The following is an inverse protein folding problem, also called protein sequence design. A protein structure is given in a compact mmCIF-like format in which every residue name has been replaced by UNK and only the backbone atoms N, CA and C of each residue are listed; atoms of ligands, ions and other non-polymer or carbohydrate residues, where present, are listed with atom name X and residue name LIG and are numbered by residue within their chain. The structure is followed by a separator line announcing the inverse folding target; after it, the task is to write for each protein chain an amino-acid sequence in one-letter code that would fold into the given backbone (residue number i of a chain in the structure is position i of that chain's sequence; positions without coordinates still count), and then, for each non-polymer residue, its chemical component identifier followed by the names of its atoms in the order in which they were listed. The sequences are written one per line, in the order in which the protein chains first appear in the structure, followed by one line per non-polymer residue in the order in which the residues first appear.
data_IF_349941081763
#
_entry.id   IF_349941081763
#
_cell.length_a   1.000
_cell.length_b   1.000
_cell.length_c   1.000
_cell.angle_alpha   90.00
_cell.angle_beta   90.00
_cell.angle_gamma   90.00
#
_symmetry.space_group_name_H-M   'P 1'
#
loop_
_entity.id
_entity.type
_entity.pdbx_description
1 polymer ?
#
# COMPACT_ATOMS: atom_id res chain seq x y z
N UNK A 1 -47.53 3.37 17.45
CA UNK A 1 -46.71 2.84 16.53
C UNK A 1 -45.06 2.47 16.83
N UNK A 2 -44.63 1.74 16.84
CA UNK A 2 -43.11 2.10 17.65
C UNK A 2 -41.91 1.95 16.76
N UNK A 3 -42.65 1.77 15.26
CA UNK A 3 -41.81 2.43 13.84
C UNK A 3 -42.27 3.03 13.32
N UNK A 4 -41.65 4.07 12.61
CA UNK A 4 -42.29 5.00 11.63
C UNK A 4 -40.95 5.53 10.89
N UNK A 5 -41.04 5.83 9.50
CA UNK A 5 -40.54 6.08 8.58
C UNK A 5 -39.92 7.42 8.51
N UNK A 6 -38.54 7.56 8.25
CA UNK A 6 -37.62 9.29 8.41
C UNK A 6 -36.67 8.84 7.27
N UNK A 7 -36.78 10.14 6.70
CA UNK A 7 -36.03 10.33 5.22
C UNK A 7 -34.66 10.46 5.96
N UNK A 8 -34.17 11.04 7.28
CA UNK A 8 -33.22 10.42 8.22
C UNK A 8 -32.65 9.46 8.24
N UNK A 9 -33.42 8.12 7.88
CA UNK A 9 -32.61 6.80 7.78
C UNK A 9 -32.13 6.67 6.56
N UNK A 10 -32.50 7.08 5.37
CA UNK A 10 -31.34 7.26 4.57
C UNK A 10 -30.09 6.97 3.92
N UNK A 11 -29.65 7.80 5.13
CA UNK A 11 -28.30 8.00 4.72
C UNK A 11 -27.44 6.58 5.66
N UNK A 12 -27.66 6.34 6.73
CA UNK A 12 -27.07 4.79 7.31
C UNK A 12 -27.52 3.59 6.18
N UNK A 13 -28.75 3.99 5.67
CA UNK A 13 -29.03 2.68 5.11
C UNK A 13 -28.26 2.85 4.16
N UNK A 14 -28.23 3.59 3.12
CA UNK A 14 -26.92 3.61 2.16
C UNK A 14 -26.37 3.57 2.69
N UNK A 15 -25.31 4.06 3.87
CA UNK A 15 -24.17 3.75 4.12
C UNK A 15 -23.83 2.07 4.34
N UNK A 16 -24.64 1.49 4.79
CA UNK A 16 -25.19 0.04 5.18
C UNK A 16 -24.73 -0.91 3.96
N UNK A 17 -25.95 -0.68 3.07
CA UNK A 17 -25.75 -1.02 1.77
C UNK A 17 -24.26 -1.25 0.77
N UNK A 18 -23.32 0.20 1.20
CA UNK A 18 -22.21 0.47 0.37
C UNK A 18 -21.57 -0.32 1.06
N UNK A 19 -21.28 -0.73 2.22
CA UNK A 19 -20.24 -1.36 3.26
C UNK A 19 -20.64 -2.82 3.18
N UNK A 20 -21.42 -3.07 2.96
CA UNK A 20 -21.95 -4.71 2.65
C UNK A 20 -21.79 -5.29 1.39
N UNK A 21 -21.81 -3.97 0.31
CA UNK A 21 -21.36 -4.29 -1.17
C UNK A 21 -19.79 -4.64 -1.02
N UNK A 22 -19.01 -3.42 -0.20
CA UNK A 22 -17.26 -3.42 -0.46
C UNK A 22 -16.74 -4.76 0.15
N UNK A 23 -17.70 -4.87 1.56
CA UNK A 23 -17.65 -6.73 2.22
C UNK A 23 -17.56 -7.34 1.70
N UNK A 24 -18.21 -7.70 0.97
CA UNK A 24 -18.68 -8.34 -0.01
C UNK A 24 -17.72 -8.70 -1.17
N UNK A 25 -17.36 -7.42 -1.79
CA UNK A 25 -16.31 -7.48 -3.04
C UNK A 25 -14.62 -7.95 -2.61
N UNK A 26 -14.42 -7.75 -1.26
CA UNK A 26 -13.25 -7.89 -0.74
C UNK A 26 -13.05 -9.06 0.37
N UNK A 27 -14.26 -9.27 0.76
CA UNK A 27 -14.40 -11.13 1.41
C UNK A 27 -13.50 -12.44 0.38
N UNK A 28 -13.29 -11.94 -0.46
CA UNK A 28 -12.69 -13.26 -1.53
C UNK A 28 -11.08 -13.42 -1.09
N UNK A 29 -10.70 -11.89 -0.90
CA UNK A 29 -9.05 -11.95 -0.39
C UNK A 29 -8.80 -12.26 1.19
N UNK A 30 -10.33 -12.57 2.32
CA UNK A 30 -10.03 -12.85 3.46
C UNK A 30 -8.98 -13.84 3.82
N UNK A 31 -7.99 -14.37 3.04
CA UNK A 31 -7.03 -15.20 3.48
C UNK A 31 -5.57 -13.96 3.32
N UNK A 32 -6.23 -12.71 2.76
CA UNK A 32 -4.49 -12.04 3.24
C UNK A 32 -4.52 -11.05 4.56
N UNK A 33 -3.28 -11.08 5.40
CA UNK A 33 -3.29 -10.18 5.98
C UNK A 33 -4.14 -8.89 6.36
N UNK A 34 -4.11 -8.28 5.35
CA UNK A 34 -4.32 -6.76 4.69
C UNK A 34 -5.78 -6.82 5.11
N UNK A 35 -6.44 -7.93 4.94
CA UNK A 35 -7.64 -7.66 4.12
C UNK A 35 -8.46 -8.18 5.13
N UNK A 36 -8.00 -8.64 6.42
CA UNK A 36 -8.71 -9.08 7.74
C UNK A 36 -9.11 -8.18 8.61
N UNK A 37 -8.36 -7.27 8.81
CA UNK A 37 -8.91 -5.74 9.35
C UNK A 37 -9.32 -4.83 9.08
N UNK A 38 -9.51 -4.99 7.38
CA UNK A 38 -10.78 -4.41 6.68
C UNK A 38 -11.71 -4.32 6.69
N UNK A 39 -11.97 -5.55 6.78
CA UNK A 39 -12.88 -6.93 6.79
C UNK A 39 -14.01 -6.39 8.41
N UNK A 40 -13.05 -6.62 9.36
CA UNK A 40 -13.75 -6.33 10.61
C UNK A 40 -13.87 -4.74 10.60
N UNK A 41 -13.35 -3.91 10.01
CA UNK A 41 -13.85 -2.41 9.66
C UNK A 41 -15.33 -2.24 9.25
N UNK A 42 -15.12 -2.66 8.13
CA UNK A 42 -16.50 -2.97 7.26
C UNK A 42 -17.89 -3.57 8.12
N UNK A 43 -17.58 -4.69 8.72
CA UNK A 43 -18.42 -5.46 9.67
C UNK A 43 -19.18 -4.23 11.07
N UNK A 44 -18.06 -3.53 11.31
CA UNK A 44 -18.13 -2.86 12.91
C UNK A 44 -19.31 -1.46 11.65
N UNK A 45 -18.84 -1.10 10.45
CA UNK A 45 -19.83 0.28 9.82
C UNK A 45 -20.84 -0.28 9.71
N UNK A 46 -21.13 -1.61 9.28
CA UNK A 46 -22.32 -2.29 8.95
C UNK A 46 -23.25 -1.94 10.64
N UNK A 47 -22.58 -2.73 11.65
CA UNK A 47 -23.13 -2.81 12.91
C UNK A 47 -23.47 -1.35 13.13
N UNK A 48 -22.65 -0.46 13.12
CA UNK A 48 -23.33 1.39 13.55
C UNK A 48 -24.42 1.78 12.52
N UNK A 49 -24.57 1.26 11.32
CA UNK A 49 -25.05 2.35 10.48
C UNK A 49 -26.32 1.62 10.46
N UNK A 50 -26.59 0.21 10.61
CA UNK A 50 -27.85 -0.41 10.71
C UNK A 50 -28.74 0.34 12.02
N UNK A 51 -28.09 0.27 13.62
CA UNK A 51 -28.25 0.52 14.30
C UNK A 51 -28.49 1.98 14.42
N UNK A 52 -27.97 2.49 13.75
CA UNK A 52 -28.53 4.00 13.45
C UNK A 52 -29.56 4.49 12.62
N UNK A 53 -29.92 3.64 11.90
CA UNK A 53 -30.88 3.75 11.26
C UNK A 53 -32.58 3.25 11.77
N UNK A 54 -32.27 2.03 13.11
CA UNK A 54 -32.79 1.79 13.66
C UNK A 54 -33.10 2.54 15.09
N UNK A 55 -32.45 3.04 15.40
CA UNK A 55 -32.22 3.97 16.03
C UNK A 55 -33.39 5.39 15.66
N UNK A 56 -33.01 6.25 14.24
CA UNK A 56 -33.85 7.27 14.16
C UNK A 56 -35.35 6.37 13.42
N UNK A 57 -35.56 5.37 13.01
CA UNK A 57 -36.91 4.80 13.24
C UNK A 57 -37.62 4.25 14.22
N UNK A 58 -37.06 4.47 15.22
CA UNK A 58 -38.03 3.87 16.60
C UNK A 58 -38.30 4.83 17.21
N UNK A 59 -39.39 5.05 17.82
CA UNK A 59 -40.23 5.92 18.82
C UNK A 59 -39.80 6.14 20.02
N UNK A 60 -39.60 4.60 20.65
CA UNK A 60 -39.26 4.37 22.24
C UNK A 60 -38.23 5.04 22.62
N UNK A 61 -37.97 5.27 23.62
CA UNK A 61 -36.68 5.94 24.42
C UNK A 61 -35.93 4.58 24.92
N UNK A 62 -36.78 3.56 25.44
CA UNK A 62 -35.66 2.29 25.94
C UNK A 62 -35.00 1.66 24.66
N UNK A 63 -36.04 1.88 23.33
CA UNK A 63 -35.24 0.78 22.04
C UNK A 63 -34.21 1.77 21.83
N UNK A 64 -34.45 3.28 21.34
CA UNK A 64 -33.09 4.21 21.07
C UNK A 64 -31.84 4.37 22.18
N UNK A 65 -32.24 3.50 22.90
CA UNK A 65 -30.89 4.19 24.01
C UNK A 65 -30.32 2.42 23.70
N UNK A 66 -31.13 1.10 23.44
CA UNK A 66 -30.03 -0.06 23.27
C UNK A 66 -29.45 0.10 21.63
N UNK A 67 -30.30 0.63 20.69
CA UNK A 67 -29.51 0.95 19.74
C UNK A 67 -28.78 1.58 19.84
N UNK A 68 -28.80 2.60 20.21
CA UNK A 68 -27.49 3.31 20.23
C UNK A 68 -26.35 3.00 21.33
N UNK A 69 -26.35 2.60 22.04
CA UNK A 69 -25.37 1.69 22.84
C UNK A 69 -24.82 0.28 21.59
N UNK A 70 -25.85 -0.61 21.10
CA UNK A 70 -25.16 -1.42 20.27
C UNK A 70 -24.40 -0.75 18.75
N UNK A 71 -24.86 0.45 18.25
CA UNK A 71 -23.92 1.20 17.58
C UNK A 71 -22.91 2.01 17.73
N UNK A 72 -22.22 1.95 19.56
CA UNK A 72 -21.13 2.59 19.70
C UNK A 72 -20.11 1.12 19.99
N UNK A 73 -20.56 0.42 20.13
CA UNK A 73 -19.82 -1.02 19.46
C UNK A 73 -19.29 -0.92 18.75
N UNK A 74 -20.01 -0.83 17.49
CA UNK A 74 -19.31 -0.25 16.08
C UNK A 74 -18.39 0.46 16.20
N UNK A 75 -19.14 1.71 16.63
CA UNK A 75 -18.00 3.07 16.68
C UNK A 75 -16.60 2.79 17.36
N UNK A 76 -16.61 1.85 18.13
CA UNK A 76 -15.21 1.44 19.14
C UNK A 76 -14.33 0.57 18.40
N UNK A 77 -14.90 -0.43 18.01
CA UNK A 77 -13.93 -1.52 17.03
C UNK A 77 -13.60 -0.66 15.94
N UNK A 78 -14.04 0.22 15.19
CA UNK A 78 -13.24 1.11 13.77
C UNK A 78 -11.99 1.52 13.80
N UNK A 79 -11.71 2.49 15.33
CA UNK A 79 -10.08 2.69 15.17
C UNK A 79 -9.30 1.97 15.51
N UNK A 80 -9.84 0.54 16.28
CA UNK A 80 -8.82 -0.48 16.54
C UNK A 80 -8.47 -1.31 14.87
N UNK A 81 -9.28 -1.65 14.25
CA UNK A 81 -9.78 -1.92 12.69
C UNK A 81 -8.66 -1.19 11.84
N UNK A 82 -9.06 -0.09 12.41
CA UNK A 82 -8.31 0.74 11.09
C UNK A 82 -6.61 1.13 11.58
N UNK A 83 -6.09 0.85 12.92
CA UNK A 83 -4.65 0.46 13.05
C UNK A 83 -3.77 -0.12 12.91
N UNK A 84 -5.13 -1.72 13.35
CA UNK A 84 -4.03 -2.72 12.87
C UNK A 84 -3.98 -2.42 11.04
N UNK A 85 -5.21 -2.42 10.37
CA UNK A 85 -4.69 -1.94 8.52
C UNK A 85 -3.91 -1.11 8.09
N UNK A 86 -3.39 -0.13 8.96
CA UNK A 86 -2.46 1.00 8.74
C UNK A 86 -1.09 -0.01 8.64
N UNK A 87 -0.94 -0.34 10.04
CA UNK A 87 0.42 -1.22 10.36
C UNK A 87 0.83 -2.57 9.43
N UNK A 88 -0.43 -3.14 9.25
CA UNK A 88 -0.44 -4.44 7.74
C UNK A 88 0.31 -3.50 6.84
N UNK A 89 -0.24 -2.70 5.87
CA UNK A 89 -0.45 -2.20 5.00
C UNK A 89 0.88 -1.46 5.15
N UNK A 90 1.54 -0.31 6.09
CA UNK A 90 2.77 0.01 5.82
C UNK A 90 3.87 -0.68 5.91
N UNK A 91 3.76 -2.44 5.85
CA UNK A 91 5.05 -3.53 6.39
C UNK A 91 5.30 -3.68 7.43
N UNK A 92 4.51 -3.24 8.84
CA UNK A 92 4.89 -3.44 10.29
C UNK A 92 3.52 -4.57 10.75
N UNK A 93 3.71 -5.81 9.79
CA UNK A 93 2.99 -6.72 10.28
C UNK A 93 3.64 -7.66 11.04
N UNK A 94 5.24 -7.35 11.28
CA UNK A 94 6.07 -8.01 12.84
C UNK A 94 5.38 -7.57 13.75
N UNK A 95 4.62 -6.01 14.26
CA UNK A 95 4.05 -6.12 15.70
C UNK A 95 3.03 -6.44 15.38
N UNK A 96 2.46 -6.49 14.47
CA UNK A 96 0.68 -7.76 14.71
C UNK A 96 0.69 -8.81 15.72
N UNK A 97 1.18 -8.86 16.72
CA UNK A 97 0.84 -9.15 17.93
C UNK A 97 -0.22 -10.04 18.47
N UNK A 98 -0.55 -11.04 18.87
CA UNK A 98 -1.87 -10.78 19.25
C UNK A 98 -1.84 -9.98 20.70
N UNK A 99 -0.77 -9.99 21.49
CA UNK A 99 -0.99 -8.96 22.56
C UNK A 99 -1.28 -7.13 22.48
N UNK A 100 -0.35 -6.89 21.37
CA UNK A 100 -0.92 -5.77 20.71
C UNK A 100 -2.74 -5.37 20.75
N UNK A 101 -2.94 -6.76 19.79
CA UNK A 101 -3.95 -6.40 19.74
C UNK A 101 -5.13 -6.33 20.65
N UNK A 102 -4.75 -7.31 21.65
CA UNK A 102 -5.62 -7.51 22.84
C UNK A 102 -5.71 -5.81 23.70
N UNK A 103 -4.11 -5.46 23.52
CA UNK A 103 -4.15 -4.15 23.95
C UNK A 103 -5.05 -2.96 23.49
N UNK A 104 -5.13 -3.08 22.21
CA UNK A 104 -6.20 -2.16 22.01
C UNK A 104 -7.46 -2.72 22.00
N UNK A 105 -8.27 -3.55 22.21
CA UNK A 105 -9.51 -3.81 22.92
C UNK A 105 -9.56 -3.56 23.95
N UNK A 106 -8.29 -3.95 25.28
CA UNK A 106 -8.19 -3.56 26.60
C UNK A 106 -8.38 -1.64 26.74
N UNK A 107 -7.67 -1.21 25.70
CA UNK A 107 -7.66 0.57 25.86
C UNK A 107 -9.22 0.72 25.28
N UNK A 108 -9.86 0.17 24.77
CA UNK A 108 -11.34 0.51 24.52
C UNK A 108 -12.46 -0.11 25.13
N UNK A 109 -12.09 -0.99 26.23
CA UNK A 109 -13.03 -1.70 26.92
C UNK A 109 -14.22 -0.04 28.17
N UNK A 110 -13.53 0.69 28.70
CA UNK A 110 -14.04 1.74 29.36
C UNK A 110 -15.22 2.06 28.37
N UNK A 111 -14.54 2.52 26.78
CA UNK A 111 -16.10 2.72 26.40
C UNK A 111 -17.44 1.63 26.09
N UNK A 112 -16.83 0.56 25.70
CA UNK A 112 -17.92 -0.54 25.59
C UNK A 112 -18.65 -0.84 27.09
N UNK A 113 -17.53 -0.34 28.43
CA UNK A 113 -18.24 -0.52 29.70
C UNK A 113 -19.67 0.44 29.73
N UNK A 114 -18.77 1.36 29.63
CA UNK A 114 -19.29 3.24 29.75
C UNK A 114 -20.49 3.08 28.95
N UNK A 115 -20.82 2.63 28.12
CA UNK A 115 -22.16 3.08 27.28
C UNK A 115 -22.77 1.83 27.58
N UNK A 116 -22.63 0.36 28.14
CA UNK A 116 -23.50 -0.34 28.87
C UNK A 116 -24.09 -0.69 30.24
N UNK A 117 -23.07 0.15 30.75
CA UNK A 117 -23.34 0.48 32.35
C UNK A 117 -24.07 1.84 32.82
N UNK A 118 -23.82 3.31 31.67
CA UNK A 118 -24.23 3.64 31.72
C UNK A 118 -25.53 4.34 32.68
N UNK A 119 -26.21 3.83 32.60
CA UNK A 119 -27.59 3.88 33.61
C UNK A 119 -27.12 3.53 35.42
N UNK A 120 -26.22 3.26 35.52
CA UNK A 120 -25.16 3.29 37.27
C UNK A 120 -24.71 4.40 37.08
N UNK A 121 -23.97 5.40 36.58
CA UNK A 121 -23.01 6.37 36.75
C UNK A 121 -23.11 7.04 35.89
N UNK A 122 -23.88 7.52 34.61
CA UNK A 122 -23.97 9.07 34.08
C UNK A 122 -22.67 9.43 33.83
N UNK A 123 -21.58 8.44 33.46
CA UNK A 123 -20.28 8.58 33.05
C UNK A 123 -19.72 9.07 31.45
N UNK A 124 -21.04 8.19 30.70
CA UNK A 124 -20.52 8.03 29.34
C UNK A 124 -21.43 9.15 28.53
N UNK A 125 -22.94 9.38 29.26
CA UNK A 125 -24.08 9.97 28.96
C UNK A 125 -24.46 11.09 30.15
N UNK A 126 -24.48 11.91 30.89
CA UNK A 126 -24.87 12.12 31.81
C UNK A 126 -25.99 12.65 31.53
N UNK A 127 -26.88 12.95 30.24
CA UNK A 127 -28.36 13.03 30.25
C UNK A 127 -28.66 12.95 29.03
N UNK A 128 -30.18 11.87 29.06
CA UNK A 128 -30.54 11.29 27.40
C UNK A 128 -31.70 11.53 27.60
N UNK A 129 -32.51 12.30 26.96
CA UNK A 129 -33.58 12.71 26.33
C UNK A 129 -34.22 12.22 24.47
N UNK A 130 -35.14 12.33 24.36
CA UNK A 130 -35.58 12.15 22.87
C UNK A 130 -35.83 13.54 22.67
N UNK A 131 -35.47 14.02 21.43
CA UNK A 131 -35.65 15.44 20.73
C UNK A 131 -36.58 14.48 19.06
N UNK A 132 -37.36 15.80 19.46
CA UNK A 132 -38.22 15.69 17.81
C UNK A 132 -37.99 16.69 17.05
N UNK A 133 -37.33 16.39 15.65
CA UNK A 133 -36.81 17.42 14.74
C UNK A 133 -37.17 17.30 13.61
N UNK A 134 -38.23 18.30 12.90
CA UNK A 134 -38.30 17.75 11.23
C UNK A 134 -38.76 16.51 11.32
N UNK A 135 -39.99 15.85 12.12
CA UNK A 135 -39.97 14.55 11.27
C UNK A 135 -39.69 13.60 11.94
N UNK A 136 -38.30 13.49 12.61
CA UNK A 136 -37.65 12.49 13.24
C UNK A 136 -37.92 12.53 14.62
N UNK A 137 -37.85 11.29 15.29
CA UNK A 137 -37.52 11.22 17.03
C UNK A 137 -35.71 11.20 16.88
N UNK A 138 -35.07 11.53 17.85
CA UNK A 138 -33.40 10.92 18.23
C UNK A 138 -33.23 11.11 19.35
N UNK A 139 -32.15 10.30 19.94
CA UNK A 139 -31.82 10.62 21.18
C UNK A 139 -30.54 11.65 21.37
N UNK A 140 -31.14 13.08 22.03
CA UNK A 140 -30.27 13.93 22.22
C UNK A 140 -29.48 13.52 23.46
N UNK A 141 -27.98 13.25 23.65
CA UNK A 141 -27.39 13.39 24.85
C UNK A 141 -26.47 14.44 24.95
N UNK A 142 -26.36 14.48 26.62
CA UNK A 142 -25.05 15.38 26.84
C UNK A 142 -23.71 14.27 26.98
N UNK A 143 -22.75 14.95 27.03
CA UNK A 143 -21.65 13.87 26.82
C UNK A 143 -21.08 13.95 28.33
N UNK A 144 -20.64 13.00 29.33
CA UNK A 144 -19.98 12.88 30.06
C UNK A 144 -18.35 12.32 30.03
N UNK A 145 -17.51 12.40 31.06
CA UNK A 145 -16.37 12.16 30.92
C UNK A 145 -15.79 11.00 30.24
N UNK A 146 -16.73 9.87 29.90
CA UNK A 146 -16.38 8.76 29.40
C UNK A 146 -16.30 9.04 27.90
N UNK A 147 -17.33 9.43 27.77
CA UNK A 147 -17.33 10.35 26.29
C UNK A 147 -16.02 10.45 25.66
N UNK A 148 -15.89 11.91 26.54
CA UNK A 148 -14.81 12.38 26.00
C UNK A 148 -13.43 11.59 25.50
N UNK A 149 -12.78 10.27 27.00
CA UNK A 149 -12.23 9.72 26.67
C UNK A 149 -12.06 9.15 25.22
N UNK A 150 -13.33 7.85 25.08
CA UNK A 150 -13.58 7.09 23.78
C UNK A 150 -13.11 7.87 22.65
N UNK A 151 -13.62 9.71 22.52
CA UNK A 151 -13.38 10.76 21.69
C UNK A 151 -11.62 10.81 21.56
N UNK A 152 -10.89 11.16 22.62
CA UNK A 152 -9.65 11.08 22.86
C UNK A 152 -9.07 9.89 22.14
N UNK A 153 -9.33 8.79 22.65
CA UNK A 153 -8.57 7.41 22.22
C UNK A 153 -8.83 7.08 21.07
N UNK A 154 -10.08 6.86 20.44
CA UNK A 154 -10.47 6.82 18.91
C UNK A 154 -9.90 7.39 17.86
N UNK A 155 -9.83 9.00 18.21
CA UNK A 155 -8.86 9.77 17.48
C UNK A 155 -7.61 9.55 17.74
N UNK A 156 -6.87 9.28 18.61
CA UNK A 156 -5.27 8.98 18.53
C UNK A 156 -4.89 7.99 17.77
N UNK A 157 -6.19 6.61 17.43
CA UNK A 157 -5.85 5.43 16.89
C UNK A 157 -6.07 5.63 15.54
N UNK A 158 -7.08 6.47 15.34
CA UNK A 158 -7.28 6.86 14.14
C UNK A 158 -6.07 7.85 13.30
N UNK A 159 -5.86 8.96 14.27
CA UNK A 159 -4.42 9.93 13.74
C UNK A 159 -3.14 9.05 13.35
N UNK A 160 -3.40 8.40 14.61
CA UNK A 160 -1.68 7.02 14.38
C UNK A 160 -1.64 6.25 13.27
N UNK A 161 -3.24 5.55 12.78
CA UNK A 161 -3.19 4.91 11.22
C UNK A 161 -3.20 5.79 10.13
N UNK A 162 -3.55 6.97 10.26
CA UNK A 162 -3.56 8.17 9.53
C UNK A 162 -2.11 8.66 9.21
N UNK A 163 -1.72 8.92 9.81
CA UNK A 163 -0.11 9.36 10.07
C UNK A 163 0.52 7.99 9.14
N UNK A 164 0.59 6.91 9.99
CA UNK A 164 1.46 6.00 9.48
C UNK A 164 1.01 5.71 7.60
N UNK A 165 -0.50 5.40 7.26
CA UNK A 165 -0.46 5.34 5.77
C UNK A 165 0.47 6.71 5.04
N UNK A 166 0.05 7.84 5.52
CA UNK A 166 0.32 9.14 5.26
C UNK A 166 1.96 8.78 4.62
N UNK A 167 3.24 8.19 5.44
CA UNK A 167 4.28 8.46 5.62
C UNK A 167 4.81 7.12 4.94
N UNK A 168 4.20 5.93 4.81
CA UNK A 168 3.91 5.02 3.67
C UNK A 168 3.93 5.39 2.05
N UNK A 169 3.26 6.42 2.08
CA UNK A 169 3.07 6.75 0.82
C UNK A 169 3.77 7.90 0.08
N UNK A 170 4.55 8.12 1.38
CA UNK A 170 5.29 9.59 0.96
C UNK A 170 6.59 8.71 0.36
N UNK A 171 7.08 7.40 0.81
CA UNK A 171 7.85 6.60 0.70
C UNK A 171 8.13 5.63 0.17
N UNK A 172 6.92 5.50 -0.96
CA UNK A 172 5.99 4.56 -2.11
C UNK A 172 7.42 5.18 -3.31
N UNK A 173 7.43 4.78 -4.21
CA UNK A 173 7.96 4.61 -5.44
C UNK A 173 7.20 5.08 -6.10
N UNK A 174 7.31 5.68 -7.44
CA UNK A 174 6.84 6.42 -8.28
C UNK A 174 5.72 6.08 -8.97
N UNK A 175 5.69 4.48 -9.19
CA UNK A 175 5.17 3.89 -10.33
C UNK A 175 4.11 3.22 -9.50
N UNK A 176 3.76 3.42 -7.80
CA UNK A 176 3.13 3.38 -7.00
C UNK A 176 1.88 4.65 -6.29
N UNK A 177 2.32 6.06 -7.08
CA UNK A 177 2.04 7.12 -6.34
C UNK A 177 0.39 7.12 -6.95
N UNK A 178 0.01 7.00 -8.14
CA UNK A 178 -1.52 6.76 -8.34
C UNK A 178 -2.50 5.79 -7.18
N UNK A 179 -1.77 4.78 -7.49
CA UNK A 179 -3.07 3.91 -6.34
C UNK A 179 -2.76 4.05 -4.84
N UNK A 180 -1.64 5.05 -4.46
CA UNK A 180 -1.65 5.41 -3.39
C UNK A 180 -2.55 6.96 -2.82
N UNK A 181 -2.36 7.28 -3.55
CA UNK A 181 -3.00 9.01 -3.51
C UNK A 181 -5.13 8.75 -3.32
N UNK A 182 -5.61 7.55 -4.03
CA UNK A 182 -6.88 7.10 -3.90
C UNK A 182 -7.34 6.80 -2.43
N UNK A 183 -6.13 5.76 -1.79
CA UNK A 183 -6.17 5.60 -0.39
C UNK A 183 -6.40 7.03 0.93
N UNK A 184 -5.45 7.83 0.11
CA UNK A 184 -5.36 8.73 1.38
C UNK A 184 -6.73 9.61 0.82
N UNK A 185 -7.20 10.02 -0.02
CA UNK A 185 -8.37 10.56 -0.58
C UNK A 185 -9.74 9.81 0.65
N UNK A 186 -9.84 9.30 -0.10
CA UNK A 186 -10.77 8.16 0.77
C UNK A 186 -10.44 8.27 2.62
N UNK A 187 -9.35 8.26 2.76
CA UNK A 187 -8.90 8.56 4.39
C UNK A 187 -9.58 9.37 5.19
N UNK A 188 -9.48 10.89 4.54
CA UNK A 188 -9.99 12.21 4.44
C UNK A 188 -11.47 12.59 4.92
N UNK A 189 -11.94 11.32 4.19
CA UNK A 189 -13.53 12.04 4.62
C UNK A 189 -14.28 11.83 5.83
N UNK A 190 -14.25 10.87 6.59
CA UNK A 190 -14.13 10.52 7.94
C UNK A 190 -13.48 11.94 8.78
N UNK A 191 -12.59 11.83 8.77
CA UNK A 191 -12.17 13.28 9.33
C UNK A 191 -12.75 14.21 9.03
N UNK A 192 -13.31 14.60 8.08
CA UNK A 192 -14.24 16.22 7.89
C UNK A 192 -15.50 15.90 8.19
N UNK A 193 -16.23 14.31 8.44
CA UNK A 193 -17.01 14.59 9.05
C UNK A 193 -17.24 14.46 9.92
N UNK A 194 -16.46 13.87 10.65
CA UNK A 194 -16.17 13.81 12.01
C UNK A 194 -15.85 14.99 13.16
N UNK A 195 -14.84 15.89 12.17
CA UNK A 195 -14.47 17.46 13.31
C UNK A 195 -15.70 18.32 12.66
N UNK A 196 -16.29 18.16 11.66
CA UNK A 196 -17.89 18.88 11.44
C UNK A 196 -18.58 18.77 12.57
N UNK A 197 -18.75 17.22 12.66
CA UNK A 197 -19.69 16.66 13.60
C UNK A 197 -19.27 17.26 15.51
N UNK A 198 -18.28 17.17 15.50
CA UNK A 198 -17.51 17.56 16.71
C UNK A 198 -17.75 18.83 17.36
N UNK A 199 -16.94 19.65 16.27
CA UNK A 199 -16.89 21.10 16.22
C UNK A 199 -18.70 21.67 16.38
N UNK A 200 -19.48 20.93 16.28
CA UNK A 200 -20.84 21.56 15.91
C UNK A 200 -21.46 21.99 14.41
N UNK A 201 -20.23 22.17 13.87
CA UNK A 201 -20.63 22.73 12.35
C UNK A 201 -21.35 21.75 11.88
N UNK A 202 -22.87 21.54 11.95
CA UNK A 202 -24.06 20.51 11.56
C UNK A 202 -24.59 20.87 10.09
N UNK A 203 -24.51 20.45 9.12
CA UNK A 203 -24.78 21.24 8.14
C UNK A 203 -26.07 20.14 7.42
N UNK A 204 -25.76 19.51 8.52
CA UNK A 204 -27.54 18.22 7.75
C UNK A 204 -28.17 18.08 9.30
N UNK A 205 -28.14 19.27 10.26
CA UNK A 205 -28.83 19.57 11.24
C UNK A 205 -28.39 18.40 12.35
N UNK A 206 -28.74 17.06 13.08
CA UNK A 206 -28.59 16.70 14.09
C UNK A 206 -27.96 15.21 13.38
N UNK A 207 -27.71 15.11 12.19
CA UNK A 207 -26.95 13.75 11.37
C UNK A 207 -25.51 13.69 11.26
N UNK A 208 -24.56 12.66 12.12
CA UNK A 208 -23.78 12.21 11.98
C UNK A 208 -23.83 11.95 10.57
N UNK A 209 -22.81 12.56 10.01
CA UNK A 209 -22.63 12.15 8.56
C UNK A 209 -20.90 11.11 8.20
N UNK A 210 -20.43 11.00 9.51
CA UNK A 210 -18.95 10.14 9.42
C UNK A 210 -19.27 8.65 9.16
N UNK A 211 -20.58 8.29 9.53
CA UNK A 211 -20.12 6.84 8.92
C UNK A 211 -20.92 6.87 7.32
N UNK A 212 -21.52 7.52 6.61
CA UNK A 212 -21.09 7.69 4.91
C UNK A 212 -19.70 8.30 4.93
N UNK A 213 -19.19 8.77 5.57
CA UNK A 213 -17.52 9.50 4.99
C UNK A 213 -16.47 7.56 4.79
N UNK A 214 -17.38 7.21 6.42
CA UNK A 214 -16.26 5.71 6.72
C UNK A 214 -16.72 4.54 4.79
N UNK A 215 -18.15 4.81 4.89
CA UNK A 215 -18.71 4.26 3.83
C UNK A 215 -18.18 4.03 2.20
N UNK A 216 -17.69 5.39 2.22
CA UNK A 216 -17.22 5.79 1.00
C UNK A 216 -15.65 5.59 1.12
N UNK A 217 -14.90 6.24 2.33
CA UNK A 217 -14.02 5.15 2.00
C UNK A 217 -13.56 3.92 2.29
N UNK A 218 -14.46 3.33 2.30
CA UNK A 218 -14.41 1.42 2.31
C UNK A 218 -14.61 1.56 0.33
N UNK A 219 -15.35 2.14 -0.29
CA UNK A 219 -15.31 2.37 -1.54
C UNK A 219 -13.85 2.33 -2.11
N UNK A 220 -13.10 3.85 -1.78
CA UNK A 220 -11.97 3.79 -2.12
C UNK A 220 -10.68 3.12 -2.24
N UNK A 221 -10.84 2.25 -0.75
CA UNK A 221 -9.54 1.22 -0.11
C UNK A 221 -9.93 0.63 -0.78
N UNK A 222 -11.17 -0.33 -1.27
CA UNK A 222 -11.35 -1.37 -2.48
C UNK A 222 -11.19 -1.33 -3.54
N UNK A 223 -11.24 -0.52 -4.17
CA UNK A 223 -11.36 -0.35 -5.48
C UNK A 223 -9.24 -0.43 -5.52
N UNK A 224 -8.69 0.34 -4.39
CA UNK A 224 -7.28 0.50 -4.29
C UNK A 224 -7.04 -1.43 -4.05
N UNK A 225 -7.36 -2.06 -3.37
CA UNK A 225 -7.64 -3.63 -3.25
C UNK A 225 -7.97 -4.50 -4.42
N UNK A 226 -8.68 -3.87 -5.28
CA UNK A 226 -8.94 -5.09 -6.40
C UNK A 226 -8.22 -4.35 -7.64
N UNK A 227 -8.10 -3.52 -8.21
CA UNK A 227 -7.98 -2.75 -9.34
C UNK A 227 -6.20 -2.73 -9.06
N UNK A 228 -5.56 -2.46 -7.71
CA UNK A 228 -4.43 -1.80 -7.85
C UNK A 228 -3.57 -2.63 -7.31
N UNK A 229 -3.75 -4.25 -6.92
CA UNK A 229 -3.37 -4.94 -6.46
C UNK A 229 -2.81 -5.11 -5.26
N UNK A 230 -3.50 -3.92 -4.51
CA UNK A 230 -2.10 -3.62 -2.88
C UNK A 230 -2.04 -4.60 -2.48
N UNK A 231 -2.93 -5.68 -2.34
CA UNK A 231 -2.48 -7.10 -1.38
C UNK A 231 -1.40 -7.48 -1.65
N UNK A 232 0.12 -7.55 -3.14
CA UNK A 232 0.44 -7.72 -3.03
C UNK A 232 2.19 -6.56 -3.36
N UNK A 233 2.28 -6.14 -1.99
CA UNK A 233 2.77 -5.14 -1.25
C UNK A 233 4.10 -5.73 -1.04
N UNK A 234 4.28 -7.18 -0.44
CA UNK A 234 5.43 -7.72 -0.84
C UNK A 234 5.49 -8.08 -1.92
N UNK A 235 6.97 -7.05 -2.31
CA UNK A 235 7.56 -6.74 -3.99
C UNK A 235 7.36 -8.17 -4.23
N UNK A 236 7.26 -8.78 -5.72
CA UNK A 236 6.95 -10.09 -6.01
C UNK A 236 8.55 -10.73 -6.37
N UNK A 237 8.92 -12.17 -5.80
CA UNK A 237 10.01 -12.55 -5.44
C UNK A 237 10.97 -12.54 -6.67
N UNK A 238 9.79 -11.93 -7.85
CA UNK A 238 11.26 -10.89 -9.05
C UNK A 238 11.20 -9.53 -8.69
N UNK A 239 10.73 -9.00 -8.33
CA UNK A 239 11.50 -7.55 -7.98
C UNK A 239 12.33 -7.64 -6.41
N UNK A 240 12.27 -8.48 -6.09
CA UNK A 240 13.69 -8.72 -4.73
C UNK A 240 14.97 -9.47 -6.09
N UNK A 241 14.16 -10.35 -6.47
CA UNK A 241 15.38 -10.81 -7.05
C UNK A 241 15.90 -9.55 -7.97
N UNK A 242 15.65 -8.74 -8.97
CA UNK A 242 16.08 -7.70 -9.69
C UNK A 242 16.55 -6.58 -8.84
N UNK A 243 16.08 -6.39 -8.01
CA UNK A 243 16.43 -5.04 -7.17
C UNK A 243 17.98 -5.62 -6.49
N UNK A 244 17.99 -7.09 -6.29
CA UNK A 244 19.47 -7.34 -5.51
C UNK A 244 20.33 -8.07 -6.37
N UNK A 245 20.00 -7.86 -8.02
CA UNK A 245 20.55 -8.68 -8.81
C UNK A 245 21.74 -7.65 -9.10
N UNK A 246 23.09 -8.40 -9.05
CA UNK A 246 24.28 -7.62 -9.71
C UNK A 246 24.53 -7.37 -10.96
N UNK A 247 23.65 -7.78 -11.90
CA UNK A 247 23.76 -7.14 -13.51
C UNK A 247 22.99 -6.48 -13.75
N UNK A 248 23.36 -5.36 -14.61
CA UNK A 248 22.35 -4.31 -15.04
C UNK A 248 21.53 -4.34 -15.62
N UNK A 249 20.31 -4.08 -15.32
CA UNK A 249 19.27 -4.17 -16.70
C UNK A 249 18.39 -3.10 -17.03
N UNK A 250 18.08 -2.67 -18.14
CA UNK A 250 17.45 -1.76 -18.42
C UNK A 250 16.79 -2.42 -19.46
N UNK A 251 15.17 -2.01 -19.59
CA UNK A 251 14.01 -2.15 -20.40
C UNK A 251 14.06 -0.64 -21.35
N UNK A 252 13.87 -0.67 -22.51
CA UNK A 252 13.66 0.04 -23.25
C UNK A 252 12.21 0.03 -24.41
N UNK A 253 11.52 1.12 -24.56
CA UNK A 253 9.92 0.57 -25.50
C UNK A 253 10.52 0.49 -27.19
N UNK A 254 9.45 0.69 -27.85
CA UNK A 254 9.54 0.67 -29.02
C UNK A 254 10.53 2.08 -29.82
N UNK A 255 9.91 3.15 -29.29
CA UNK A 255 11.02 4.45 -29.50
C UNK A 255 12.33 4.68 -28.81
N UNK A 256 12.98 3.29 -28.28
CA UNK A 256 13.86 3.37 -27.77
C UNK A 256 14.04 4.34 -26.40
N UNK A 257 13.47 4.39 -25.73
CA UNK A 257 13.18 5.08 -24.63
C UNK A 257 13.37 4.30 -23.53
N UNK A 258 14.25 4.66 -22.73
CA UNK A 258 14.25 3.65 -20.98
C UNK A 258 12.67 3.95 -20.49
N UNK A 259 12.47 2.53 -20.30
CA UNK A 259 10.93 2.79 -19.45
C UNK A 259 11.42 1.68 -18.02
N UNK A 260 12.02 0.95 -17.73
CA UNK A 260 12.65 0.71 -16.51
C UNK A 260 14.38 0.36 -16.45
N UNK A 261 14.68 0.53 -15.32
CA UNK A 261 16.02 0.03 -14.76
C UNK A 261 16.07 -0.41 -13.13
N UNK A 262 16.72 -1.51 -13.09
CA UNK A 262 17.38 -2.01 -12.08
C UNK A 262 18.52 -1.16 -11.34
N UNK A 263 18.79 -1.11 -9.98
CA UNK A 263 19.62 -0.27 -9.38
C UNK A 263 20.98 -0.68 -9.71
N UNK A 264 21.47 -2.36 -9.94
CA UNK A 264 22.85 -2.29 -10.67
C UNK A 264 22.39 -1.30 -12.10
N UNK A 265 21.65 -1.13 -12.78
CA UNK A 265 21.79 -0.12 -13.95
C UNK A 265 21.73 1.13 -13.87
N UNK A 266 21.65 1.48 -12.31
CA UNK A 266 21.64 2.93 -12.03
C UNK A 266 23.12 3.09 -11.73
N UNK A 267 23.39 1.90 -10.97
CA UNK A 267 25.25 2.75 -10.62
C UNK A 267 25.87 2.57 -11.98
N UNK A 268 25.85 1.14 -12.70
CA UNK A 268 26.33 1.29 -13.78
C UNK A 268 26.25 2.63 -14.67
N UNK A 269 25.47 3.23 -15.00
CA UNK A 269 24.98 4.53 -15.53
C UNK A 269 25.48 5.57 -14.70
N UNK A 270 25.43 5.90 -13.02
CA UNK A 270 25.73 6.97 -12.22
C UNK A 270 24.80 8.13 -12.64
N UNK A 271 24.01 7.87 -13.01
CA UNK A 271 22.78 9.18 -13.33
C UNK A 271 21.51 8.59 -12.05
N UNK A 272 20.81 9.29 -11.38
CA UNK A 272 19.53 9.28 -11.44
C UNK A 272 18.07 8.92 -12.01
N UNK A 273 17.43 7.72 -11.38
CA UNK A 273 16.39 7.38 -12.01
C UNK A 273 15.54 8.63 -12.81
N UNK A 274 15.56 9.53 -12.41
CA UNK A 274 14.57 10.96 -12.04
C UNK A 274 14.71 11.40 -13.96
N UNK A 275 16.56 11.49 -14.10
CA UNK A 275 16.97 12.03 -14.84
C UNK A 275 17.37 10.54 -16.39
N UNK A 276 17.03 9.60 -15.65
CA UNK A 276 17.39 8.08 -16.88
C UNK A 276 15.91 8.21 -17.63
N UNK A 277 14.92 8.31 -16.42
CA UNK A 277 13.63 7.33 -17.44
C UNK A 277 13.06 8.17 -18.66
N UNK A 278 12.24 8.22 -19.79
CA UNK A 278 12.14 8.51 -20.73
C UNK A 278 13.35 8.96 -22.14
N UNK A 279 14.21 9.11 -21.24
CA UNK A 279 15.41 9.44 -22.34
C UNK A 279 15.94 8.50 -22.73
N UNK A 280 16.48 8.64 -24.18
CA UNK A 280 17.15 7.49 -25.03
C UNK A 280 18.69 7.10 -24.44
N UNK A 281 19.11 5.86 -24.76
CA UNK A 281 20.64 5.89 -24.55
C UNK A 281 21.63 6.48 -25.00
N UNK A 282 21.14 6.98 -25.88
CA UNK A 282 22.40 7.85 -27.18
C UNK A 282 22.44 9.03 -26.56
N UNK A 283 21.02 9.68 -26.10
CA UNK A 283 20.85 10.76 -25.44
C UNK A 283 22.33 11.04 -24.05
N UNK A 284 22.04 10.35 -22.87
CA UNK A 284 22.33 9.93 -21.99
C UNK A 284 23.66 9.89 -21.83
N UNK A 285 24.39 8.34 -22.71
CA UNK A 285 25.47 8.44 -23.36
C UNK A 285 26.05 8.55 -24.75
N UNK A 286 26.41 9.94 -24.77
CA UNK A 286 26.66 10.51 -26.02
C UNK A 286 28.35 9.48 -26.24
N UNK A 287 29.33 9.57 -25.57
CA UNK A 287 30.62 8.68 -25.76
C UNK A 287 30.26 7.65 -26.20
N UNK A 288 29.02 6.80 -26.23
CA UNK A 288 28.82 5.57 -26.86
C UNK A 288 27.92 5.59 -27.91
N UNK A 289 27.67 5.91 -28.50
CA UNK A 289 26.37 6.32 -29.46
C UNK A 289 26.93 5.07 -30.71
N UNK A 290 28.12 4.87 -30.94
CA UNK A 290 28.24 3.85 -31.93
C UNK A 290 28.31 2.71 -31.57
N UNK A 291 28.56 2.66 -30.17
CA UNK A 291 27.97 1.34 -29.68
C UNK A 291 26.64 0.97 -30.07
N UNK A 292 25.87 2.28 -29.04
CA UNK A 292 24.21 1.97 -29.13
C UNK A 292 24.13 1.94 -30.35
N UNK A 293 24.29 2.66 -31.40
CA UNK A 293 23.65 2.26 -33.39
C UNK A 293 24.18 0.79 -33.63
N UNK A 294 25.28 0.03 -33.22
CA UNK A 294 24.98 -1.18 -33.65
C UNK A 294 23.92 -2.14 -33.28
N UNK A 295 23.44 -1.96 -32.24
CA UNK A 295 22.59 -2.47 -31.41
C UNK A 295 21.42 -2.27 -31.85
N UNK A 296 20.73 -1.04 -32.36
CA UNK A 296 19.77 -0.03 -32.48
C UNK A 296 19.03 -0.89 -33.02
N UNK A 297 18.87 -2.01 -34.27
CA UNK A 297 17.98 -2.83 -34.95
C UNK A 297 18.22 -4.32 -34.81
N UNK A 298 18.89 -4.65 -33.81
CA UNK A 298 19.23 -6.11 -33.32
C UNK A 298 17.55 -6.73 -32.42
N UNK A 299 16.97 -7.79 -32.71
CA UNK A 299 16.14 -8.17 -32.07
C UNK A 299 16.68 -8.71 -30.61
N UNK A 300 18.07 -9.85 -31.26
CA UNK A 300 18.62 -10.63 -30.03
C UNK A 300 19.85 -10.14 -30.18
N UNK A 301 20.60 -10.58 -29.79
CA UNK A 301 22.16 -10.04 -29.46
C UNK A 301 22.91 -10.92 -28.09
N UNK A 302 23.77 -11.25 -28.40
CA UNK A 302 24.56 -11.93 -27.16
C UNK A 302 26.24 -11.41 -27.26
N UNK A 303 27.11 -11.07 -27.06
CA UNK A 303 28.26 -10.20 -27.44
C UNK A 303 29.05 -9.65 -25.92
N UNK A 304 29.79 -9.84 -25.96
CA UNK A 304 30.95 -9.16 -25.13
C UNK A 304 31.16 -7.81 -25.32
N UNK A 305 31.14 -6.82 -24.75
CA UNK A 305 31.36 -5.25 -24.92
C UNK A 305 32.49 -4.68 -24.23
N UNK A 306 33.06 -3.36 -23.87
CA UNK A 306 34.15 -3.09 -23.32
C UNK A 306 33.44 -1.63 -23.29
N UNK A 307 34.04 -0.91 -22.10
CA UNK A 307 33.28 0.55 -21.72
C UNK A 307 34.47 0.94 -20.75
N UNK A 308 34.83 2.03 -21.38
CA UNK A 308 35.38 2.98 -20.55
C UNK A 308 35.61 4.05 -19.78
N UNK A 309 35.14 3.76 -18.51
CA UNK A 309 34.32 5.06 -17.62
C UNK A 309 35.14 6.09 -16.92
N UNK A 310 36.82 5.75 -17.15
CA UNK A 310 37.97 6.18 -16.38
C UNK A 310 38.60 5.78 -15.96
N UNK A 311 38.68 4.28 -15.66
CA UNK A 311 39.02 3.93 -14.53
C UNK A 311 39.65 2.57 -15.56
N UNK A 312 39.96 2.31 -16.83
CA UNK A 312 40.46 1.56 -17.27
C UNK A 312 39.05 1.00 -18.32
N UNK A 313 39.47 -0.18 -18.91
CA UNK A 313 38.40 -1.31 -19.67
C UNK A 313 37.52 -2.12 -19.39
N UNK A 314 36.93 -1.78 -19.17
CA UNK A 314 35.63 -2.83 -18.26
C UNK A 314 34.88 -3.60 -19.28
N UNK A 315 34.79 -5.05 -19.41
CA UNK A 315 34.44 -6.30 -19.98
C UNK A 315 33.04 -6.27 -19.22
N UNK A 316 31.85 -6.11 -20.17
CA UNK A 316 30.61 -6.70 -20.18
C UNK A 316 29.95 -7.88 -21.19
N UNK A 317 29.67 -9.07 -20.87
CA UNK A 317 28.72 -9.23 -21.43
C UNK A 317 26.90 -8.96 -21.52
N UNK A 318 26.79 -8.36 -22.56
CA UNK A 318 25.38 -7.68 -23.43
C UNK A 318 24.67 -8.65 -23.75
N UNK A 319 23.27 -9.01 -23.61
CA UNK A 319 22.40 -9.61 -24.01
C UNK A 319 20.98 -8.45 -24.35
N UNK A 320 20.66 -9.03 -25.21
CA UNK A 320 19.50 -7.75 -26.17
C UNK A 320 18.60 -9.13 -26.29
N UNK A 321 17.30 -8.96 -26.06
CA UNK A 321 16.30 -9.91 -25.94
C UNK A 321 14.75 -8.97 -26.32
N UNK A 322 13.75 -9.52 -27.07
CA UNK A 322 12.54 -8.58 -27.01
C UNK A 322 11.67 -8.66 -26.29
N UNK A 323 11.41 -7.75 -25.98
CA UNK A 323 9.82 -7.85 -24.93
C UNK A 323 8.98 -7.74 -26.01
N UNK A 324 7.75 -8.67 -25.84
CA UNK A 324 6.70 -9.19 -26.46
C UNK A 324 5.78 -9.06 -25.37
N UNK A 325 4.24 -8.11 -26.10
CA UNK A 325 3.31 -7.58 -25.44
C UNK A 325 2.12 -9.27 -25.79
N UNK A 326 0.93 -8.98 -25.09
CA UNK A 326 -0.35 -9.71 -25.10
C UNK A 326 -0.57 -10.56 -26.92
N UNK A 327 0.02 -9.80 -27.60
CA UNK A 327 -0.28 -10.08 -28.85
C UNK A 327 0.24 -10.32 -29.67
N UNK A 328 1.67 -11.16 -29.34
CA UNK A 328 2.93 -11.69 -29.67
C UNK A 328 4.03 -10.19 -30.04
N UNK A 329 3.44 -8.98 -30.69
CA UNK A 329 4.16 -8.00 -30.98
C UNK A 329 5.20 -7.28 -30.04
N UNK A 330 6.69 -6.90 -30.41
CA UNK A 330 7.36 -6.56 -29.97
C UNK A 330 7.09 -4.91 -29.37
N UNK A 331 6.67 -5.40 -28.18
CA UNK A 331 6.95 -3.63 -27.18
C UNK A 331 7.62 -2.96 -26.86
N UNK A 332 8.93 -3.69 -26.92
CA UNK A 332 10.09 -2.94 -26.27
C UNK A 332 11.57 -3.97 -26.22
N UNK A 333 12.50 -3.75 -25.85
CA UNK A 333 13.67 -4.60 -25.48
C UNK A 333 13.94 -4.82 -24.11
N UNK A 334 14.73 -5.79 -23.45
CA UNK A 334 15.57 -5.71 -22.38
C UNK A 334 16.99 -6.39 -22.60
N UNK A 335 17.73 -5.19 -21.93
CA UNK A 335 18.93 -5.39 -22.15
C UNK A 335 19.76 -5.86 -20.59
N UNK A 336 20.29 -6.35 -20.75
CA UNK A 336 21.37 -7.19 -19.56
C UNK A 336 22.50 -7.11 -20.16
N UNK A 337 23.05 -6.34 -18.64
CA UNK A 337 24.63 -6.16 -18.95
C UNK A 337 25.41 -6.85 -17.54
N UNK A 338 26.51 -7.74 -17.75
CA UNK A 338 26.29 -8.35 -16.58
C UNK A 338 28.16 -8.48 -16.96
N UNK A 339 28.90 -8.09 -15.55
CA UNK A 339 30.47 -7.79 -15.58
C UNK A 339 31.10 -9.44 -15.57
N UNK A 340 31.76 -9.38 -16.22
CA UNK A 340 32.75 -10.14 -16.82
C UNK A 340 33.88 -10.16 -16.71
N UNK A 341 34.68 -8.62 -15.85
CA UNK A 341 35.92 -8.67 -15.50
C UNK A 341 36.75 -9.66 -14.64
N UNK A 342 36.33 -10.68 -13.73
CA UNK A 342 36.88 -11.09 -12.90
C UNK A 342 37.05 -12.63 -13.98
N UNK A 343 36.19 -12.92 -14.47
CA UNK A 343 36.21 -13.87 -15.57
C UNK A 343 37.35 -14.11 -16.63
N UNK A 344 37.53 -12.99 -17.13
CA UNK A 344 38.32 -12.46 -17.90
C UNK A 344 39.89 -12.64 -17.65
N UNK A 345 39.86 -12.43 -15.87
CA UNK A 345 40.94 -12.13 -15.46
C UNK A 345 41.51 -13.30 -15.19
N UNK A 346 40.72 -14.49 -14.70
CA UNK A 346 40.82 -15.47 -14.39
C UNK A 346 41.56 -16.62 -15.29
N UNK A 347 41.11 -15.87 -16.81
CA UNK A 347 41.17 -16.96 -18.21
C UNK A 347 42.46 -16.52 -18.68
N UNK A 348 42.84 -14.76 -18.79
CA UNK A 348 44.51 -14.87 -18.43
C UNK A 348 45.22 -15.24 -17.90
N UNK A 349 44.55 -15.20 -16.76
CA UNK A 349 45.37 -16.09 -15.71
C UNK A 349 46.23 -17.36 -15.95
N UNK A 350 45.00 -18.15 -16.49
CA UNK A 350 45.27 -19.31 -16.57
C UNK A 350 45.77 -19.55 -18.09
N UNK A 351 45.47 -18.73 -19.26
CA UNK A 351 46.23 -18.77 -20.40
C UNK A 351 47.53 -18.70 -20.16
N UNK A 352 48.39 -17.60 -19.39
CA UNK A 352 49.31 -17.30 -18.72
C UNK A 352 50.15 -18.66 -18.41
N UNK A 353 49.66 -18.98 -17.87
CA UNK A 353 50.43 -20.14 -16.54
C UNK A 353 50.41 -21.39 -17.85
N UNK A 354 49.50 -21.20 -18.18
CA UNK A 354 49.36 -22.57 -19.21
C UNK A 354 50.63 -22.25 -20.38
N UNK A 355 51.16 -21.33 -20.69
CA UNK A 355 52.08 -20.87 -21.86
C UNK A 355 53.47 -21.20 -20.62
N UNK A 356 53.59 -21.01 -19.89
CA UNK A 356 54.72 -20.61 -18.94
C UNK A 356 54.73 -22.12 -18.53
N UNK A 357 54.04 -22.99 -18.26
CA UNK A 357 54.23 -24.17 -18.60
C UNK A 357 54.46 -25.01 -19.36
N UNK A 358 53.73 -24.82 -20.75
CA UNK A 358 54.39 -25.36 -22.03
C UNK A 358 55.74 -24.95 -22.53
N UNK A 359 56.77 -23.65 -21.92
CA UNK A 359 58.03 -23.28 -22.09
C UNK A 359 58.54 -23.81 -21.36
N UNK A 360 58.15 -23.80 -20.36
CA UNK A 360 59.09 -24.44 -19.38
C UNK A 360 59.54 -26.26 -19.33
N UNK A 361 58.25 -26.77 -19.73
CA UNK A 361 58.50 -28.03 -20.68
C UNK A 361 59.32 -28.39 -21.49
N UNK A 362 59.26 -27.70 -22.34
CA UNK A 362 60.06 -27.45 -23.89
C UNK A 362 61.71 -27.33 -23.24
N UNK A 363 62.15 -26.39 -22.72
CA UNK A 363 63.29 -26.26 -22.12
C UNK A 363 64.09 -27.37 -21.59
N UNK A 364 62.96 -28.23 -20.87
CA UNK A 364 63.58 -29.34 -20.39
C UNK A 364 63.54 -30.80 -21.31
N UNK A 365 63.22 -30.14 -22.07
CA UNK A 365 62.89 -31.41 -22.94
C UNK A 365 64.29 -31.41 -24.04
N UNK A 366 64.68 -29.96 -24.26
CA UNK A 366 65.78 -29.22 -25.32
C UNK A 366 66.86 -29.81 -24.29
N UNK A 367 67.27 -29.34 -22.91
CA UNK A 367 68.18 -29.71 -22.42
C UNK A 367 68.57 -31.08 -21.74
N UNK A 368 67.44 -31.93 -21.67
CA UNK A 368 67.55 -33.35 -22.39
C UNK A 368 67.81 -34.25 -22.98
N UNK A 369 67.87 -33.43 -24.31
CA UNK A 369 68.21 -34.18 -25.76
C UNK A 369 69.67 -33.54 -26.08
N UNK A 370 70.31 -32.48 -25.10
CA UNK A 370 71.84 -31.77 -25.88
C UNK A 370 72.70 -32.39 -24.44
N UNK A 371 72.13 -33.57 -23.46
CA UNK A 371 72.69 -34.58 -22.60
C UNK A 371 73.01 -35.74 -23.12
#
# INVERSE_FOLDING_TARGET
MLWYLTPYAIVPVSSTLISIVVFTMVWQYRKTSLARPFLVMMVAIIVWCVFQALELSYSSYRGKLIFTIIQHWGVSTIPIAWLCFALIYTGWERLMSRQLVMSLIVLQLPTFLGTTTNSLHHLFWSDTHILVLAGASTLTTSFGPLWYYHVCMSYLLILIGTLLIIRGLLRAPPIYRQQSAALLLGSFLPWVASILFVVGLRPFGFMDMTPLGFALSGVAISFGITHFHIMDLVPSARDVVIENMSDAVIVVDASRRIVDVNPAALRLAGIPIDAILGHTMSDLFPQHTALIGQFSSVEHASTTISLDRGHGPEHYDLRISPVRGRRGLVTGRLLVLRDIGEQKRVEQEMQAAKEAAEEGSRAKSAFLANM
#
